data_IF_531989818693
#
_entry.id   IF_531989818693
#
_cell.length_a   1.000
_cell.length_b   1.000
_cell.length_c   1.000
_cell.angle_alpha   90.00
_cell.angle_beta   90.00
_cell.angle_gamma   90.00
#
_symmetry.space_group_name_H-M   'P 1'
#
loop_
_entity.id
_entity.type
_entity.pdbx_description
1 polymer ?
#
# COMPACT_ATOMS: atom_id res chain seq x y z
N UNK A 1 -45.61 -9.56 -2.75
CA UNK A 1 -44.10 -8.95 -2.29
C UNK A 1 -43.14 -9.34 -1.98
N UNK A 2 -42.38 -9.11 -3.13
CA UNK A 2 -40.89 -9.79 -3.42
C UNK A 2 -40.22 -8.56 -2.54
N UNK A 3 -39.65 -9.21 -1.54
CA UNK A 3 -38.96 -8.27 -0.74
C UNK A 3 -37.65 -7.88 -1.36
N UNK A 4 -37.06 -6.69 -1.27
CA UNK A 4 -35.85 -6.01 -1.55
C UNK A 4 -34.97 -7.05 -1.31
N UNK A 5 -34.25 -7.18 -2.51
CA UNK A 5 -32.93 -8.00 -2.13
C UNK A 5 -32.13 -6.88 -2.00
N UNK A 6 -31.24 -8.30 -0.73
CA UNK A 6 -30.65 -7.63 0.49
C UNK A 6 -31.01 -7.80 1.46
N UNK A 7 -32.33 -7.61 1.71
CA UNK A 7 -33.58 -7.76 3.00
C UNK A 7 -32.78 -9.00 4.15
N UNK A 8 -32.48 -8.44 5.27
CA UNK A 8 -32.28 -9.63 5.90
C UNK A 8 -30.36 -9.68 6.24
N UNK A 9 -29.57 -8.90 5.04
CA UNK A 9 -28.63 -8.38 5.27
C UNK A 9 -27.96 -7.79 6.19
N UNK A 10 -27.50 -8.37 7.35
CA UNK A 10 -26.49 -6.92 8.57
C UNK A 10 -24.97 -6.64 8.28
N UNK A 11 -24.51 -5.67 9.04
CA UNK A 11 -22.97 -6.00 9.09
C UNK A 11 -22.30 -7.25 9.69
N UNK A 12 -22.98 -8.15 11.15
CA UNK A 12 -22.06 -9.33 11.28
C UNK A 12 -22.36 -9.93 10.54
N UNK A 13 -22.74 -10.06 9.25
CA UNK A 13 -22.92 -11.24 7.80
C UNK A 13 -21.39 -10.51 7.24
N UNK A 14 -21.28 -9.76 7.15
CA UNK A 14 -20.62 -9.00 6.39
C UNK A 14 -18.98 -9.28 7.37
N UNK A 15 -19.23 -8.90 8.37
CA UNK A 15 -17.79 -9.41 9.50
C UNK A 15 -17.31 -10.60 9.67
N UNK A 16 -18.13 -11.46 9.51
CA UNK A 16 -18.45 -12.85 9.66
C UNK A 16 -17.75 -13.34 8.23
N UNK A 17 -18.06 -13.09 7.24
CA UNK A 17 -17.64 -13.49 6.41
C UNK A 17 -16.01 -12.88 5.71
N UNK A 18 -15.82 -11.67 6.01
CA UNK A 18 -14.32 -11.06 5.91
C UNK A 18 -13.51 -11.40 6.90
N UNK A 19 -14.11 -12.03 8.16
CA UNK A 19 -13.22 -12.79 8.81
C UNK A 19 -12.58 -14.08 8.61
N UNK A 20 -13.49 -14.99 8.28
CA UNK A 20 -13.59 -15.92 7.77
C UNK A 20 -12.62 -16.02 6.45
N UNK A 21 -12.73 -15.45 5.43
CA UNK A 21 -12.08 -14.81 4.12
C UNK A 21 -10.52 -14.62 4.62
N UNK A 22 -9.96 -13.48 5.58
CA UNK A 22 -9.16 -13.07 6.03
C UNK A 22 -7.95 -14.54 6.11
N UNK A 23 -8.33 -14.74 7.15
CA UNK A 23 -7.80 -16.18 7.92
C UNK A 23 -8.23 -17.72 7.11
N UNK A 24 -8.87 -17.52 6.46
CA UNK A 24 -8.99 -18.66 5.52
C UNK A 24 -9.79 -19.99 6.85
N UNK A 25 -9.92 -20.11 7.27
CA UNK A 25 -10.20 -20.33 8.66
C UNK A 25 -11.28 -20.02 9.50
N UNK A 26 -12.40 -20.83 9.79
CA UNK A 26 -13.55 -20.54 10.73
C UNK A 26 -13.34 -20.68 12.37
N UNK A 27 -12.54 -21.44 12.38
CA UNK A 27 -11.32 -21.58 13.66
C UNK A 27 -10.99 -20.35 14.02
N UNK A 28 -9.92 -19.97 13.34
CA UNK A 28 -9.51 -18.48 13.69
C UNK A 28 -10.25 -17.43 13.54
N UNK A 29 -11.04 -17.33 12.70
CA UNK A 29 -12.19 -16.22 12.29
C UNK A 29 -12.82 -16.08 13.99
N UNK A 30 -13.41 -17.49 14.43
CA UNK A 30 -14.31 -16.85 15.44
C UNK A 30 -13.44 -17.16 16.65
N UNK A 31 -12.16 -17.07 16.87
CA UNK A 31 -11.41 -16.62 18.15
C UNK A 31 -11.25 -14.81 17.97
N UNK A 32 -10.86 -14.94 16.37
CA UNK A 32 -10.51 -13.36 16.35
C UNK A 32 -12.28 -12.10 16.91
N UNK A 33 -13.30 -13.16 16.44
CA UNK A 33 -14.93 -12.24 16.54
C UNK A 33 -15.45 -13.36 17.84
N UNK A 34 -14.38 -13.25 18.85
CA UNK A 34 -15.10 -13.59 20.06
C UNK A 34 -16.10 -14.39 19.95
N UNK A 35 -16.42 -15.52 19.16
CA UNK A 35 -17.79 -16.17 18.69
C UNK A 35 -17.31 -17.40 18.88
N UNK A 36 -18.46 -18.75 19.05
CA UNK A 36 -18.14 -19.77 18.89
C UNK A 36 -18.31 -20.03 17.16
N UNK A 37 -17.64 -21.26 16.40
CA UNK A 37 -17.61 -21.56 15.68
C UNK A 37 -18.78 -22.26 14.57
N UNK A 38 -19.36 -23.06 15.59
CA UNK A 38 -20.94 -23.51 14.66
C UNK A 38 -21.63 -22.03 14.88
N UNK A 39 -21.50 -20.48 15.49
CA UNK A 39 -22.93 -19.67 15.63
C UNK A 39 -21.53 -18.89 14.31
N UNK A 40 -20.33 -18.78 13.99
CA UNK A 40 -19.52 -17.97 12.58
C UNK A 40 -20.36 -18.82 11.47
N UNK A 41 -20.14 -19.87 11.39
CA UNK A 41 -20.47 -20.96 9.96
C UNK A 41 -21.98 -20.54 10.22
N UNK A 42 -23.03 -20.99 11.02
CA UNK A 42 -24.47 -20.13 10.65
C UNK A 42 -23.90 -19.21 9.98
N UNK A 43 -24.10 -17.98 10.50
CA UNK A 43 -23.83 -16.48 10.12
C UNK A 43 -23.83 -16.69 8.97
N UNK A 44 -22.48 -16.77 8.18
CA UNK A 44 -21.75 -17.02 7.35
C UNK A 44 -22.71 -17.48 5.87
N UNK A 45 -23.55 -18.97 6.56
CA UNK A 45 -24.75 -19.35 5.50
C UNK A 45 -25.69 -19.01 5.39
N UNK A 46 -25.98 -17.55 6.31
CA UNK A 46 -27.33 -17.16 6.19
C UNK A 46 -27.01 -15.79 4.91
N UNK A 47 -25.63 -15.11 5.43
CA UNK A 47 -25.19 -14.23 4.20
C UNK A 47 -25.26 -15.30 2.56
N UNK A 48 -24.71 -16.07 2.62
CA UNK A 48 -24.89 -16.70 1.07
C UNK A 48 -26.25 -17.40 0.69
N UNK A 49 -27.40 -17.71 1.63
CA UNK A 49 -28.59 -17.72 1.74
C UNK A 49 -28.84 -16.94 0.77
N UNK A 50 -28.96 -15.96 1.88
CA UNK A 50 -29.75 -14.00 1.90
C UNK A 50 -29.05 -13.91 0.03
N UNK A 51 -28.26 -14.29 -0.44
CA UNK A 51 -27.73 -13.94 -1.44
C UNK A 51 -27.95 -14.33 -3.06
N UNK A 52 -28.36 -15.88 -2.28
CA UNK A 52 -28.24 -16.67 -3.33
C UNK A 52 -27.24 -17.37 -3.63
N UNK A 53 -26.06 -17.37 -3.77
CA UNK A 53 -24.59 -17.60 -4.16
C UNK A 53 -23.55 -18.04 -3.34
N UNK A 54 -22.63 -18.82 -3.70
CA UNK A 54 -21.64 -19.55 -2.80
C UNK A 54 -20.64 -18.27 -3.02
N UNK A 55 -20.16 -18.03 -1.61
CA UNK A 55 -18.99 -17.08 -1.57
C UNK A 55 -17.55 -17.56 -1.21
N UNK A 56 -17.96 -18.98 -0.32
CA UNK A 56 -16.88 -19.75 -0.28
C UNK A 56 -16.75 -21.27 -0.68
N UNK A 57 -15.29 -21.68 -0.95
CA UNK A 57 -15.14 -23.10 -1.45
C UNK A 57 -15.04 -23.67 0.06
N UNK A 58 -15.65 -24.74 0.63
CA UNK A 58 -15.21 -25.51 1.60
C UNK A 58 -15.01 -27.10 1.49
N UNK A 59 -13.32 -27.21 1.47
CA UNK A 59 -12.96 -28.50 1.65
C UNK A 59 -12.76 -29.28 2.62
N UNK A 60 -12.47 -30.57 3.16
CA UNK A 60 -11.98 -30.77 4.69
C UNK A 60 -10.79 -30.07 4.69
N UNK A 61 -10.21 -29.76 4.27
CA UNK A 61 -8.94 -28.96 4.52
C UNK A 61 -8.77 -27.59 4.02
N UNK A 62 -8.98 -26.95 3.57
CA UNK A 62 -9.52 -25.61 3.16
C UNK A 62 -10.36 -24.77 2.83
N UNK A 63 -10.69 -23.49 3.23
CA UNK A 63 -11.75 -22.17 2.80
C UNK A 63 -10.92 -21.62 1.87
N UNK A 64 -11.69 -21.31 0.95
CA UNK A 64 -11.10 -20.37 -0.26
C UNK A 64 -12.27 -19.73 -0.63
N UNK A 65 -11.84 -18.28 -1.37
CA UNK A 65 -13.11 -17.72 -1.78
C UNK A 65 -13.53 -18.08 -3.21
N UNK A 66 -14.45 -18.21 -3.46
CA UNK A 66 -15.32 -18.45 -4.92
C UNK A 66 -14.69 -17.07 -5.72
N UNK A 67 -14.91 -17.23 -6.78
CA UNK A 67 -14.87 -15.70 -7.91
C UNK A 67 -15.95 -14.93 -7.67
N UNK A 68 -17.14 -14.89 -7.02
CA UNK A 68 -18.34 -13.97 -6.71
C UNK A 68 -17.43 -13.39 -5.59
N UNK A 69 -17.35 -14.54 -4.43
CA UNK A 69 -16.84 -14.34 -2.93
C UNK A 69 -15.58 -13.42 -3.00
N UNK A 70 -14.43 -13.18 -3.78
CA UNK A 70 -13.47 -12.38 -4.11
C UNK A 70 -14.05 -10.93 -4.23
N UNK A 71 -14.66 -10.58 -5.42
CA UNK A 71 -15.84 -9.10 -6.05
C UNK A 71 -16.62 -8.85 -4.44
N UNK A 72 -17.16 -9.70 -4.02
CA UNK A 72 -18.11 -9.22 -2.41
C UNK A 72 -17.51 -9.03 -1.20
N UNK A 73 -16.09 -10.01 -1.00
CA UNK A 73 -15.17 -9.63 0.12
C UNK A 73 -14.67 -7.83 -0.40
N UNK A 74 -14.55 -7.36 -1.44
CA UNK A 74 -14.14 -5.57 -1.59
C UNK A 74 -15.02 -4.86 -1.01
N UNK A 75 -16.19 -5.38 -1.74
CA UNK A 75 -17.64 -4.65 -1.23
C UNK A 75 -17.70 -4.44 0.07
N UNK A 76 -18.04 -5.67 0.66
CA UNK A 76 -17.93 -6.14 1.94
C UNK A 76 -17.07 -5.55 2.83
N UNK A 77 -15.69 -5.01 2.74
CA UNK A 77 -14.85 -4.69 3.56
C UNK A 77 -14.95 -3.11 3.47
N UNK A 78 -14.87 -2.31 2.13
CA UNK A 78 -15.64 -1.25 1.69
C UNK A 78 -16.96 -0.71 3.03
N UNK A 79 -18.36 -1.63 2.52
CA UNK A 79 -18.96 -1.17 3.49
C UNK A 79 -18.86 -1.23 4.99
N UNK A 80 -18.03 -2.14 5.70
CA UNK A 80 -17.50 -2.13 6.76
C UNK A 80 -16.84 -1.35 6.97
N UNK A 81 -15.97 -0.29 6.44
CA UNK A 81 -14.70 0.44 6.55
C UNK A 81 -15.84 1.97 6.96
N UNK A 82 -16.22 2.28 6.00
CA UNK A 82 -17.37 3.69 5.93
C UNK A 82 -18.51 3.47 7.07
N UNK A 83 -18.88 1.85 7.34
CA UNK A 83 -19.74 2.57 8.52
C UNK A 83 -18.59 2.69 9.91
N UNK A 84 -17.77 1.89 10.29
CA UNK A 84 -16.84 2.42 11.25
C UNK A 84 -16.10 3.64 11.52
N UNK A 85 -16.13 4.48 10.01
CA UNK A 85 -15.60 5.64 9.64
C UNK A 85 -16.65 6.63 10.20
N UNK A 86 -18.20 6.25 10.06
CA UNK A 86 -19.33 6.84 10.26
C UNK A 86 -19.35 6.99 12.03
N UNK A 87 -19.37 5.94 12.65
CA UNK A 87 -18.73 5.75 13.76
C UNK A 87 -17.92 6.59 14.67
N UNK A 88 -17.10 6.68 13.83
CA UNK A 88 -16.13 7.19 14.96
C UNK A 88 -16.10 8.77 14.63
N UNK A 89 -16.39 9.46 13.39
CA UNK A 89 -16.85 10.54 13.14
C UNK A 89 -18.40 11.23 13.98
N UNK A 90 -19.49 10.41 14.36
CA UNK A 90 -20.40 10.27 15.34
C UNK A 90 -19.79 10.51 17.11
N UNK A 91 -18.28 10.17 17.15
CA UNK A 91 -17.83 10.21 18.92
C UNK A 91 -16.67 10.87 18.68
N UNK A 92 -17.14 12.03 17.75
CA UNK A 92 -15.61 13.43 17.54
C UNK A 92 -14.10 12.54 16.86
N UNK A 93 -14.01 11.57 16.84
CA UNK A 93 -12.87 10.78 16.91
C UNK A 93 -12.20 11.10 15.30
N UNK A 94 -11.85 11.78 15.14
CA UNK A 94 -11.02 12.26 14.29
C UNK A 94 -9.85 12.11 13.81
N UNK A 95 -9.73 11.09 12.43
CA UNK A 95 -8.67 10.34 11.81
C UNK A 95 -8.44 10.52 10.77
N UNK A 96 -7.28 10.93 10.07
CA UNK A 96 -6.64 10.47 8.61
C UNK A 96 -5.68 9.51 8.82
N UNK A 97 -6.23 8.08 7.38
CA UNK A 97 -5.03 6.88 7.12
C UNK A 97 -4.42 7.41 6.24
N UNK A 98 -3.32 7.51 6.23
CA UNK A 98 -2.31 7.87 5.65
C UNK A 98 -1.56 6.29 5.28
N UNK A 99 -1.73 5.60 3.86
CA UNK A 99 -1.17 4.38 3.42
C UNK A 99 0.35 4.58 2.72
N UNK A 100 1.15 4.02 2.53
CA UNK A 100 2.75 4.11 2.72
C UNK A 100 2.81 2.49 2.13
N UNK A 101 4.20 2.32 1.06
CA UNK A 101 4.87 1.24 1.13
C UNK A 101 5.85 0.89 1.29
N UNK A 102 6.70 2.21 1.62
CA UNK A 102 7.97 1.67 2.63
C UNK A 102 8.71 3.26 2.79
N UNK A 103 9.49 3.20 3.52
CA UNK A 103 9.78 4.66 3.76
C UNK A 103 8.88 5.93 3.76
N UNK A 104 9.10 6.85 4.62
CA UNK A 104 8.26 8.15 4.38
C UNK A 104 9.08 9.20 3.89
N UNK A 105 9.08 9.87 3.18
CA UNK A 105 10.25 11.22 2.88
C UNK A 105 10.21 11.79 4.44
N UNK A 106 11.90 12.31 4.40
CA UNK A 106 12.14 13.21 5.47
C UNK A 106 12.57 14.58 4.83
N UNK A 107 12.13 15.52 5.27
CA UNK A 107 11.39 16.05 6.54
C UNK A 107 10.06 16.22 6.19
N UNK A 108 9.60 15.64 5.10
CA UNK A 108 8.27 16.25 4.49
C UNK A 108 7.36 15.50 5.09
N UNK A 109 6.93 13.92 5.78
CA UNK A 109 5.88 13.35 6.33
C UNK A 109 6.02 13.91 7.79
N UNK A 110 7.21 14.54 8.37
CA UNK A 110 7.25 14.99 10.10
C UNK A 110 6.33 16.29 9.73
N UNK A 111 6.58 17.35 9.08
CA UNK A 111 6.01 18.53 9.04
C UNK A 111 4.69 18.55 8.45
N UNK A 112 4.59 17.73 7.69
CA UNK A 112 2.60 17.43 6.93
C UNK A 112 2.00 16.55 8.13
N UNK A 113 2.46 15.86 8.89
CA UNK A 113 1.73 15.23 9.75
C UNK A 113 1.25 16.04 11.17
N UNK A 114 2.37 16.72 11.82
CA UNK A 114 2.71 18.14 13.09
C UNK A 114 1.93 18.68 12.46
N UNK A 115 1.87 19.57 11.66
CA UNK A 115 1.35 20.39 10.54
C UNK A 115 -0.76 20.05 10.65
N UNK A 116 -0.64 19.13 10.22
CA UNK A 116 -2.17 18.84 10.11
C UNK A 116 -2.66 18.51 11.50
N UNK A 117 -2.41 18.02 12.52
CA UNK A 117 -2.64 17.68 13.79
C UNK A 117 -2.60 18.71 14.41
N UNK A 118 -1.55 19.71 14.32
CA UNK A 118 -1.81 20.98 15.24
C UNK A 118 -3.18 22.14 14.57
N UNK A 119 -3.28 22.14 13.14
CA UNK A 119 -4.26 22.94 12.30
C UNK A 119 -5.73 21.95 12.83
N UNK A 120 -6.34 20.74 13.05
CA UNK A 120 -7.35 20.00 12.90
C UNK A 120 -7.97 19.45 14.09
N UNK A 121 -6.48 19.15 14.96
CA UNK A 121 -6.92 18.33 16.49
C UNK A 121 -6.91 16.67 15.93
N UNK A 122 -7.40 16.43 14.46
CA UNK A 122 -7.20 15.25 13.86
C UNK A 122 -5.85 14.63 14.38
N UNK A 123 -5.62 13.51 14.18
CA UNK A 123 -5.17 12.42 14.29
C UNK A 123 -4.33 11.95 12.87
N UNK A 124 -3.23 11.44 12.82
CA UNK A 124 -2.88 11.10 11.04
C UNK A 124 -2.32 9.44 11.36
N UNK A 125 -3.38 8.12 11.29
CA UNK A 125 -2.38 7.40 11.66
C UNK A 125 -1.59 6.78 10.74
N UNK A 126 -0.65 6.10 10.68
CA UNK A 126 0.20 5.60 9.26
C UNK A 126 -0.17 3.99 9.24
N UNK A 127 -0.02 3.86 8.01
CA UNK A 127 -0.83 2.14 7.32
C UNK A 127 0.71 1.52 6.54
N UNK A 128 1.01 1.24 6.52
CA UNK A 128 1.97 0.48 6.16
C UNK A 128 1.45 -0.29 5.10
N UNK A 129 1.53 -0.91 3.69
CA UNK A 129 1.02 -1.85 2.37
C UNK A 129 1.73 -1.75 1.41
N UNK A 130 2.32 -2.93 0.90
CA UNK A 130 3.03 -2.97 -0.16
C UNK A 130 2.64 -2.82 -1.56
N UNK A 131 1.18 -2.58 -1.68
CA UNK A 131 0.38 -1.35 -2.61
C UNK A 131 -0.67 -0.91 -2.13
N UNK A 132 -0.45 0.64 -2.11
CA UNK A 132 -1.21 1.47 -0.88
C UNK A 132 -2.24 2.11 -1.43
N UNK A 133 -2.40 1.70 -2.71
CA UNK A 133 -3.73 1.93 -3.83
C UNK A 133 -4.80 0.98 -3.70
N UNK A 134 -4.52 -0.36 -3.38
CA UNK A 134 -5.63 -1.28 -2.79
C UNK A 134 -6.02 -0.74 -1.25
N UNK A 135 -5.49 -0.59 -0.18
CA UNK A 135 -6.26 0.36 0.53
C UNK A 135 -7.19 1.62 0.40
N UNK A 136 -7.24 2.12 -0.65
CA UNK A 136 -8.11 3.29 -1.31
C UNK A 136 -9.41 2.83 -1.82
N UNK A 137 -8.97 1.30 -2.04
CA UNK A 137 -10.54 1.18 -2.77
C UNK A 137 -10.98 0.36 -1.82
N UNK A 138 -10.61 -0.07 -0.90
CA UNK A 138 -10.76 -1.01 0.46
C UNK A 138 -11.25 0.38 1.98
N UNK A 139 -11.49 1.16 1.67
CA UNK A 139 -11.49 2.46 2.22
C UNK A 139 -10.65 2.22 3.68
N UNK A 140 -9.13 1.46 3.69
CA UNK A 140 -8.83 0.84 5.16
C UNK A 140 -7.66 2.07 4.90
N UNK A 141 -7.78 3.09 3.51
CA UNK A 141 -6.68 4.52 3.79
C UNK A 141 -7.68 5.38 3.22
N UNK A 142 -7.11 6.80 3.79
CA UNK A 142 -7.73 7.86 2.66
C UNK A 142 -6.76 8.81 2.10
N UNK A 143 -5.77 8.62 2.23
CA UNK A 143 -4.77 9.62 1.02
C UNK A 143 -3.56 8.11 1.10
N UNK A 144 -2.74 7.79 -0.17
CA UNK A 144 -2.02 7.20 -0.28
C UNK A 144 -0.86 7.69 -0.95
N UNK A 145 0.05 7.70 -0.44
CA UNK A 145 2.11 8.18 -1.13
C UNK A 145 2.31 6.88 -1.57
N UNK A 146 2.06 7.94 -3.23
CA UNK A 146 3.20 6.66 -4.18
C UNK A 146 3.89 7.77 -4.47
N UNK A 147 5.12 6.72 -5.22
CA UNK A 147 6.49 7.04 -5.91
C UNK A 147 6.29 6.20 -7.40
N UNK A 148 6.67 7.12 -8.36
CA UNK A 148 6.38 6.87 -9.57
C UNK A 148 5.28 7.22 -10.55
N UNK A 149 5.30 6.78 -11.98
CA UNK A 149 4.15 7.55 -12.73
C UNK A 149 3.08 6.13 -12.59
N UNK A 150 2.85 5.25 -11.93
CA UNK A 150 2.05 3.93 -12.41
C UNK A 150 0.68 5.02 -12.06
N UNK A 151 0.17 4.20 -13.25
CA UNK A 151 -1.47 5.16 -13.61
C UNK A 151 -2.37 5.02 -12.21
N UNK A 152 -3.03 5.91 -12.01
CA UNK A 152 -3.96 5.49 -10.43
C UNK A 152 -5.45 6.00 -11.51
N UNK A 153 -6.30 4.88 -11.05
CA UNK A 153 -7.45 4.76 -11.32
C UNK A 153 -8.47 5.70 -11.22
N UNK A 154 -9.56 6.01 -11.87
CA UNK A 154 -10.90 7.20 -11.51
C UNK A 154 -11.32 5.86 -10.89
N UNK A 155 -12.33 6.60 -9.55
CA UNK A 155 -12.61 8.02 -9.72
C UNK A 155 -11.15 9.04 -8.62
N UNK A 156 -10.31 7.78 -8.74
CA UNK A 156 -9.45 8.32 -7.24
C UNK A 156 -8.28 9.95 -8.53
N UNK A 157 -8.20 10.90 -7.41
CA UNK A 157 -7.42 11.70 -7.69
C UNK A 157 -6.18 11.59 -7.45
N UNK A 158 -5.30 12.41 -7.83
CA UNK A 158 -3.97 12.50 -7.28
C UNK A 158 -3.03 14.01 -7.90
N UNK A 159 -2.31 14.16 -6.53
CA UNK A 159 -1.90 15.58 -6.03
C UNK A 159 -0.22 15.10 -6.43
N UNK A 160 0.67 16.08 -7.08
CA UNK A 160 2.32 15.90 -7.22
C UNK A 160 2.53 16.60 -5.53
N UNK A 161 3.54 16.13 -5.65
CA UNK A 161 4.20 16.77 -4.39
C UNK A 161 5.63 17.16 -5.16
N UNK A 162 6.59 16.68 -4.74
CA UNK A 162 8.05 16.88 -6.27
C UNK A 162 8.12 15.84 -6.55
N UNK A 163 9.81 15.88 -7.10
CA UNK A 163 10.76 14.77 -8.03
C UNK A 163 11.60 14.21 -6.68
N UNK A 164 11.57 12.90 -6.69
CA UNK A 164 13.04 12.39 -5.68
C UNK A 164 13.82 11.81 -6.83
N UNK A 165 15.42 12.65 -6.36
CA UNK A 165 16.51 11.94 -7.19
C UNK A 165 16.81 10.07 -7.09
N UNK A 166 17.45 9.77 -7.65
CA UNK A 166 17.53 7.99 -7.57
C UNK A 166 18.91 8.07 -6.82
N UNK A 167 19.16 6.73 -6.24
CA UNK A 167 20.86 6.32 -5.72
C UNK A 167 20.75 4.90 -6.24
N UNK A 168 22.05 4.59 -6.46
CA UNK A 168 22.56 2.98 -6.40
C UNK A 168 23.04 2.53 -5.08
N UNK A 169 22.12 1.31 -5.13
CA UNK A 169 22.44 0.26 -3.42
C UNK A 169 23.65 -0.87 -4.48
N UNK A 170 24.17 -1.28 -3.89
CA UNK A 170 24.95 -2.17 -3.81
C UNK A 170 25.29 -2.80 -2.38
N UNK A 171 25.91 -4.02 -2.87
CA UNK A 171 26.63 -4.44 -1.72
C UNK A 171 28.39 -4.30 -1.54
N UNK A 172 29.10 -4.40 0.03
CA UNK A 172 30.32 -3.20 0.05
C UNK A 172 30.82 -4.59 -0.26
N UNK A 173 31.98 -4.39 -1.75
CA UNK A 173 32.94 -5.12 -2.06
C UNK A 173 32.51 -5.80 -3.27
N UNK A 174 31.05 -5.41 -3.52
CA UNK A 174 30.50 -5.79 -5.30
C UNK A 174 29.91 -4.61 -5.93
N UNK A 175 30.70 -3.90 -5.99
CA UNK A 175 30.36 -2.29 -6.83
C UNK A 175 30.63 -2.63 -8.43
N UNK A 176 29.71 -2.26 -8.21
CA UNK A 176 29.37 -2.26 -9.96
C UNK A 176 30.71 -1.11 -11.15
N UNK A 177 31.17 -0.11 -10.07
CA UNK A 177 32.70 0.69 -10.44
C UNK A 177 33.02 0.54 -9.56
N UNK A 178 34.70 1.00 -10.16
CA UNK A 178 35.90 1.40 -9.22
C UNK A 178 35.61 2.69 -9.04
N UNK A 179 35.02 3.80 -9.34
CA UNK A 179 34.64 5.09 -8.70
C UNK A 179 33.22 5.10 -7.98
N UNK A 180 33.32 6.40 -7.38
CA UNK A 180 32.42 6.50 -6.56
C UNK A 180 30.96 6.89 -6.44
N UNK A 181 30.63 6.77 -8.46
CA UNK A 181 29.41 7.30 -9.04
C UNK A 181 29.31 5.84 -9.69
N UNK A 182 28.00 5.91 -9.90
CA UNK A 182 27.00 5.06 -11.50
C UNK A 182 26.41 5.93 -12.17
N UNK A 183 26.93 5.81 -13.92
CA UNK A 183 25.89 6.67 -14.62
C UNK A 183 24.01 5.73 -14.95
N UNK A 184 23.39 6.35 -15.22
CA UNK A 184 22.22 5.25 -15.13
C UNK A 184 22.43 4.74 -16.52
N UNK A 185 22.67 4.78 -17.63
CA UNK A 185 23.10 4.43 -18.65
C UNK A 185 23.51 2.94 -18.77
N UNK A 186 24.08 2.79 -17.91
CA UNK A 186 25.20 1.71 -17.52
C UNK A 186 24.67 0.98 -16.14
N UNK A 187 24.01 1.67 -15.65
CA UNK A 187 23.02 0.26 -14.87
C UNK A 187 22.27 -0.75 -14.83
N UNK A 188 21.96 -0.59 -16.39
CA UNK A 188 21.25 -2.40 -17.36
C UNK A 188 22.40 -3.04 -17.15
N UNK A 189 23.72 -2.85 -17.68
CA UNK A 189 24.62 -3.92 -17.68
C UNK A 189 24.80 -4.93 -16.07
N UNK A 190 24.01 -4.49 -15.23
CA UNK A 190 24.40 -5.27 -13.85
C UNK A 190 23.16 -6.11 -13.72
N UNK A 191 22.95 -7.14 -12.82
CA UNK A 191 21.57 -7.91 -12.41
C UNK A 191 21.28 -6.83 -11.37
N UNK A 192 19.70 -6.31 -11.84
CA UNK A 192 19.02 -5.62 -11.12
C UNK A 192 18.06 -6.08 -9.95
N UNK A 193 18.17 -5.71 -8.60
CA UNK A 193 17.34 -6.30 -7.84
C UNK A 193 15.64 -5.50 -7.75
N UNK A 194 14.92 -5.75 -8.31
CA UNK A 194 13.73 -5.34 -8.25
C UNK A 194 12.65 -5.65 -7.46
N UNK A 195 11.93 -4.55 -6.83
CA UNK A 195 10.79 -4.94 -5.93
C UNK A 195 9.78 -4.90 -7.36
N UNK A 196 8.98 -6.08 -7.46
CA UNK A 196 7.95 -6.07 -8.40
C UNK A 196 6.60 -5.20 -8.33
N UNK A 197 6.35 -5.06 -6.82
CA UNK A 197 5.49 -4.56 -5.84
C UNK A 197 4.83 -3.08 -6.20
N UNK A 198 6.07 -2.23 -5.20
CA UNK A 198 6.34 -0.87 -5.04
C UNK A 198 7.54 -0.63 -4.98
N UNK A 199 8.79 -1.40 -6.30
CA UNK A 199 9.69 -0.49 -6.77
C UNK A 199 9.92 0.40 -7.29
N UNK A 200 10.38 1.42 -7.21
CA UNK A 200 10.52 2.60 -8.34
C UNK A 200 10.85 2.36 -9.63
N UNK A 201 12.21 1.44 -9.35
CA UNK A 201 12.86 1.12 -10.67
C UNK A 201 12.77 -0.36 -11.16
N UNK A 202 12.77 -0.53 -12.10
CA UNK A 202 12.84 -1.83 -12.95
C UNK A 202 12.89 -1.46 -14.57
N UNK A 203 12.83 -2.82 -14.57
CA UNK A 203 12.63 -3.52 -16.55
C UNK A 203 11.84 -2.27 -16.96
N UNK A 204 10.89 -1.46 -17.03
CA UNK A 204 10.06 -0.12 -17.62
C UNK A 204 10.40 1.08 -17.28
N UNK A 205 11.93 0.80 -16.39
CA UNK A 205 12.87 2.22 -16.66
C UNK A 205 13.27 2.55 -17.95
N UNK A 206 13.56 1.72 -18.40
CA UNK A 206 14.10 1.86 -19.91
C UNK A 206 13.25 1.61 -20.80
N UNK A 207 13.60 2.06 -22.41
CA UNK A 207 13.63 2.13 -23.30
C UNK A 207 13.57 0.42 -23.88
N UNK A 208 12.37 -0.31 -24.60
CA UNK A 208 12.20 -1.58 -24.45
C UNK A 208 13.62 -2.06 -25.27
N UNK A 209 14.22 -3.08 -24.63
CA UNK A 209 15.30 -3.97 -25.15
C UNK A 209 16.81 -2.90 -24.45
N UNK A 210 16.35 -1.80 -23.67
CA UNK A 210 17.77 -0.90 -23.34
C UNK A 210 18.00 -1.28 -21.69
N UNK A 211 16.78 -1.73 -21.15
CA UNK A 211 16.40 -2.42 -19.44
C UNK A 211 18.03 -3.36 -19.38
N UNK A 212 18.14 -3.90 -17.97
CA UNK A 212 18.49 -4.89 -17.55
C UNK A 212 18.56 -6.39 -18.22
N UNK A 213 19.27 -7.02 -18.21
CA UNK A 213 19.39 -8.30 -18.99
C UNK A 213 18.76 -9.45 -17.56
N UNK A 214 19.48 -8.88 -16.47
CA UNK A 214 19.18 -9.56 -15.61
C UNK A 214 18.71 -9.44 -14.41
N UNK A 215 17.92 -9.84 -13.55
CA UNK A 215 16.84 -9.11 -12.56
C UNK A 215 16.55 -10.08 -11.37
N UNK A 216 16.92 -9.75 -10.01
CA UNK A 216 15.72 -10.69 -9.00
C UNK A 216 14.83 -10.00 -8.57
N UNK A 217 13.67 -10.60 -8.67
CA UNK A 217 12.30 -10.13 -8.10
C UNK A 217 12.38 -10.08 -6.89
N UNK A 218 11.46 -9.27 -6.02
CA UNK A 218 11.34 -9.46 -4.30
C UNK A 218 9.93 -9.06 -5.15
N UNK A 219 9.04 -8.97 -3.59
CA UNK A 219 7.78 -8.60 -3.70
C UNK A 219 7.51 -7.35 -2.76
N UNK A 220 8.46 -7.36 -1.69
CA UNK A 220 8.24 -6.33 -0.93
C UNK A 220 9.87 -5.81 -0.55
N UNK A 221 9.55 -4.28 0.28
CA UNK A 221 11.04 -3.48 0.62
C UNK A 221 12.27 -4.48 1.16
N UNK A 222 11.80 -4.75 1.87
CA UNK A 222 12.49 -6.35 3.20
C UNK A 222 13.65 -7.29 2.29
N UNK A 223 12.51 -7.91 1.40
CA UNK A 223 13.46 -8.97 0.94
C UNK A 223 14.27 -8.63 -0.65
N UNK A 224 13.49 -7.43 -0.98
CA UNK A 224 14.82 -6.25 -1.92
C UNK A 224 16.09 -5.97 -1.05
N UNK A 225 15.85 -4.98 0.32
CA UNK A 225 17.45 -4.52 0.98
C UNK A 225 17.93 -5.92 1.23
N UNK A 226 17.57 -6.93 1.45
CA UNK A 226 18.57 -8.77 2.00
C UNK A 226 19.28 -8.87 0.87
N UNK A 227 18.14 -8.94 -0.38
CA UNK A 227 18.90 -9.08 -1.64
C UNK A 227 20.13 -8.72 -2.62
N UNK A 228 19.80 -7.28 -2.02
CA UNK A 228 21.09 -6.07 -2.33
C UNK A 228 22.30 -6.63 -1.36
N UNK A 229 21.78 -7.06 -0.16
CA UNK A 229 23.01 -6.90 0.92
C UNK A 229 23.83 -8.17 0.62
N UNK A 230 22.89 -9.35 0.26
CA UNK A 230 23.84 -10.70 -0.12
C UNK A 230 24.30 -10.32 -1.38
N UNK A 231 24.59 -9.26 -2.26
CA UNK A 231 25.56 -9.17 -3.72
C UNK A 231 24.89 -10.12 -4.74
N UNK A 232 23.55 -10.11 -4.67
CA UNK A 232 23.20 -10.72 -5.94
C UNK A 232 22.57 -9.83 -6.71
N UNK A 233 22.94 -8.24 -6.99
CA UNK A 233 22.68 -7.45 -7.71
C UNK A 233 22.55 -5.90 -7.12
N UNK A 234 22.47 -4.72 -7.70
CA UNK A 234 22.25 -3.50 -7.29
C UNK A 234 21.01 -3.26 -7.28
N UNK A 235 20.54 -2.27 -6.16
CA UNK A 235 19.38 -1.66 -6.46
C UNK A 235 19.52 -0.06 -6.97
N UNK A 236 18.05 -0.05 -7.47
CA UNK A 236 17.90 1.85 -7.44
C UNK A 236 16.94 2.18 -6.58
N UNK A 237 16.82 3.07 -5.69
CA UNK A 237 16.03 4.05 -5.08
C UNK A 237 16.07 5.49 -5.03
N UNK A 238 14.79 5.78 -4.44
CA UNK A 238 15.07 6.87 -4.33
C UNK A 238 15.90 7.89 -3.15
N UNK A 239 16.48 9.16 -3.59
CA UNK A 239 17.70 9.38 -2.71
C UNK A 239 17.28 9.37 -0.96
N UNK A 240 16.09 9.73 -0.79
CA UNK A 240 15.72 9.39 0.28
C UNK A 240 16.05 8.39 1.35
N UNK A 241 16.43 7.15 0.49
CA UNK A 241 16.60 5.85 1.18
C UNK A 241 17.92 5.74 1.82
N UNK A 242 18.83 6.58 1.19
CA UNK A 242 20.26 7.04 1.75
C UNK A 242 20.35 7.31 3.12
N UNK A 243 19.45 8.17 3.14
CA UNK A 243 19.47 8.72 4.54
C UNK A 243 19.26 8.16 5.50
N UNK A 244 17.86 7.48 5.22
CA UNK A 244 17.20 6.35 6.10
C UNK A 244 18.14 4.56 6.48
N UNK A 245 18.45 4.43 6.05
CA UNK A 245 18.68 2.88 5.79
C UNK A 245 20.19 3.30 6.34
N UNK A 246 20.46 2.90 7.15
CA UNK A 246 21.79 2.27 8.19
C UNK A 246 21.68 0.77 7.97
N UNK A 247 22.67 -0.02 6.36
CA UNK A 247 23.03 -1.48 7.07
C UNK A 247 24.43 -1.75 6.68
N UNK A 248 25.28 -1.86 7.45
CA UNK A 248 26.45 -2.19 7.57
C UNK A 248 27.36 -2.85 6.46
N UNK A 249 26.19 -3.68 5.36
CA UNK A 249 26.48 -4.82 4.25
C UNK A 249 26.40 -3.87 3.01
N UNK A 250 25.80 -2.30 3.08
CA UNK A 250 25.23 -2.00 2.06
C UNK A 250 26.26 -0.83 1.71
N UNK A 251 26.64 -0.09 0.29
CA UNK A 251 26.72 1.23 -0.05
C UNK A 251 25.75 2.10 -0.94
N UNK A 252 25.44 3.68 -0.93
CA UNK A 252 25.15 3.96 -1.80
C UNK A 252 26.06 4.44 -2.60
N UNK A 253 25.77 4.91 -3.63
CA UNK A 253 26.00 5.45 -4.74
C UNK A 253 25.36 6.78 -5.71
N UNK A 254 26.32 7.60 -5.70
CA UNK A 254 25.15 8.78 -6.76
C UNK A 254 24.76 8.11 -8.26
N UNK A 255 24.21 8.27 -8.68
CA UNK A 255 23.16 8.22 -9.87
C UNK A 255 23.29 8.78 -10.86
N UNK A 256 24.33 9.29 -11.73
CA UNK A 256 24.24 10.37 -12.76
C UNK A 256 23.33 10.32 -13.60
N UNK A 257 22.69 10.99 -14.51
CA UNK A 257 21.47 11.28 -15.55
C UNK A 257 20.59 10.11 -15.34
N UNK A 258 19.88 9.99 -14.00
CA UNK A 258 18.79 9.34 -13.80
C UNK A 258 17.76 10.19 -13.58
N UNK A 259 16.46 9.62 -14.33
CA UNK A 259 15.61 10.67 -14.50
C UNK A 259 14.96 10.55 -13.08
N UNK A 260 13.93 11.79 -12.40
CA UNK A 260 13.80 11.48 -11.22
C UNK A 260 12.35 10.85 -11.28
N UNK A 261 12.02 10.54 -9.45
CA UNK A 261 10.82 9.55 -9.03
C UNK A 261 9.57 10.66 -8.66
N UNK A 262 8.95 10.78 -9.59
CA UNK A 262 7.48 11.43 -8.72
C UNK A 262 7.06 11.35 -7.80
N UNK A 263 7.19 11.93 -6.68
CA UNK A 263 6.43 11.50 -5.70
C UNK A 263 4.53 12.23 -5.37
N UNK A 264 3.93 11.68 -5.13
CA UNK A 264 2.37 11.84 -5.41
C UNK A 264 1.85 11.23 -4.27
N UNK A 265 0.48 11.64 -4.30
CA UNK A 265 -0.69 11.23 -3.18
C UNK A 265 -1.81 10.90 -4.28
N UNK A 266 -2.23 9.80 -3.89
CA UNK A 266 -3.61 9.63 -4.26
C UNK A 266 -4.68 9.56 -3.01
N UNK A 267 -6.18 9.70 -3.55
CA UNK A 267 -6.94 9.96 -2.52
C UNK A 267 -8.36 9.48 -3.23
N UNK A 268 -9.57 9.66 -2.41
CA UNK A 268 -10.74 9.27 -3.42
C UNK A 268 -11.94 11.32 -2.47
N UNK A 269 -11.75 11.31 -3.71
CA UNK A 269 -12.14 13.35 -3.74
C UNK A 269 -13.57 13.39 -2.38
N UNK A 270 -14.21 12.13 -2.19
CA UNK A 270 -15.34 12.69 -1.57
C UNK A 270 -14.98 12.00 0.09
N UNK A 271 -13.95 11.18 0.68
CA UNK A 271 -13.34 10.24 1.69
C UNK A 271 -13.07 11.87 2.58
N UNK A 272 -13.77 11.90 3.62
CA UNK A 272 -13.82 13.42 4.77
C UNK A 272 -12.99 14.27 3.93
N UNK A 273 -14.03 15.18 3.29
CA UNK A 273 -13.45 16.26 2.46
C UNK A 273 -12.58 17.68 3.23
N UNK A 274 -13.28 17.23 4.39
CA UNK A 274 -12.54 18.79 5.43
C UNK A 274 -10.97 18.22 5.84
N UNK A 275 -11.27 17.03 6.18
CA UNK A 275 -9.74 16.61 6.56
C UNK A 275 -9.00 16.55 5.82
N UNK A 276 -9.50 16.31 4.42
CA UNK A 276 -8.82 15.77 3.09
C UNK A 276 -8.07 17.11 2.81
N UNK A 277 -8.56 18.43 2.62
CA UNK A 277 -8.26 19.41 2.29
C UNK A 277 -7.10 20.12 3.48
N UNK A 278 -7.46 19.99 4.31
CA UNK A 278 -6.27 20.44 5.36
C UNK A 278 -5.01 19.57 5.26
N UNK A 279 -4.81 17.92 5.10
CA UNK A 279 -4.32 17.18 5.20
C UNK A 279 -3.40 17.77 3.04
N UNK A 280 -4.09 17.68 2.60
CA UNK A 280 -3.68 18.33 1.22
C UNK A 280 -2.73 19.11 1.32
N UNK A 281 -3.60 20.66 2.36
CA UNK A 281 -2.92 22.03 2.12
C UNK A 281 -1.59 21.74 3.09
N UNK A 282 -1.14 20.56 3.72
CA UNK A 282 -0.18 20.72 4.77
C UNK A 282 0.73 20.19 3.68
N UNK A 283 -0.02 19.28 3.14
CA UNK A 283 1.26 18.44 2.41
C UNK A 283 1.80 19.19 1.39
N UNK A 284 1.54 19.83 0.63
CA UNK A 284 1.89 20.90 -0.28
C UNK A 284 2.60 21.65 0.18
N UNK A 285 2.50 22.52 1.60
CA UNK A 285 3.32 23.30 2.10
C UNK A 285 4.77 22.83 2.38
N UNK A 286 4.62 21.66 2.82
CA UNK A 286 5.11 20.87 3.40
C UNK A 286 6.62 20.53 2.11
N UNK A 287 6.16 20.07 0.99
CA UNK A 287 6.64 20.04 0.03
C UNK A 287 7.53 21.21 -0.81
N UNK A 288 7.17 22.71 -0.84
CA UNK A 288 7.09 23.53 -1.14
C UNK A 288 8.72 24.05 -0.14
N UNK A 289 8.69 23.60 0.77
CA UNK A 289 10.13 23.98 1.52
C UNK A 289 11.54 22.94 1.85
N UNK A 290 11.00 21.47 0.68
CA UNK A 290 12.48 21.06 0.61
C UNK A 290 13.30 21.48 -0.61
#
# INVERSE_FOLDING_TARGET
MTAAPGSGIELRHLRAFAAVARHRSFTRAAEQLLTAQPALSRTVAQLETALGVRLLERSTRRVELTATGSVFLSHAERTLAAFDQAVAAARGESELRLGFSWLLPDPWAQHTIARFEQDTGARVTLVRSDNPLDGLDRLSVDVALLRGTQPVPPPLCTMHLYDEARTAVCARGSEPTTGDRLNWNDAPHWTLVVNTTSGTTGPWSWPAGHGPRHIVETTNFDEWLESVAAGRGIGIVPSTAEHRIRHPALRFLPLDAAPPVPLRLAYHPHTHPTLLRHFLGAARTAATNI
#
